data_IF_540374902186
#
_entry.id   IF_540374902186
#
_cell.length_a   1.000
_cell.length_b   1.000
_cell.length_c   1.000
_cell.angle_alpha   90.00
_cell.angle_beta   90.00
_cell.angle_gamma   90.00
#
_symmetry.space_group_name_H-M   'P 1'
#
loop_
_entity.id
_entity.type
_entity.pdbx_description
1 polymer ?
#
# COMPACT_ATOMS: atom_id res chain seq x y z
N UNK A 1 -16.47 -3.11 7.24
CA UNK A 1 -15.26 -2.89 6.40
C UNK A 1 -14.18 -2.32 7.15
N UNK A 2 -13.62 -3.73 7.84
CA UNK A 2 -11.92 -3.45 7.93
C UNK A 2 -11.07 -3.36 7.47
N UNK A 3 -10.42 -2.07 8.69
CA UNK A 3 -9.25 -1.43 8.20
C UNK A 3 -7.89 -2.13 8.57
N UNK A 4 -6.45 -2.68 8.48
CA UNK A 4 -5.41 -2.53 9.01
C UNK A 4 -4.67 -1.30 9.07
N UNK A 5 -4.32 -1.04 10.99
CA UNK A 5 -3.17 0.05 10.49
C UNK A 5 -1.90 -0.78 10.14
N UNK A 6 -1.12 -0.36 8.82
CA UNK A 6 0.00 -0.84 8.36
C UNK A 6 0.68 0.12 8.56
N UNK A 7 2.47 -0.26 8.17
CA UNK A 7 3.36 0.98 7.83
C UNK A 7 3.48 0.75 6.94
N UNK A 8 3.80 1.67 5.72
CA UNK A 8 3.90 1.77 4.39
C UNK A 8 5.30 2.69 4.08
N UNK A 9 6.00 1.85 3.50
CA UNK A 9 7.02 2.74 3.27
C UNK A 9 7.12 2.90 1.21
N UNK A 10 7.65 3.84 1.20
CA UNK A 10 7.56 4.57 -0.03
C UNK A 10 8.98 5.04 -0.13
N UNK A 11 9.49 3.74 -1.15
CA UNK A 11 11.33 4.06 -1.50
C UNK A 11 11.54 5.15 -2.53
N UNK A 12 10.70 5.47 -3.13
CA UNK A 12 11.02 6.76 -4.08
C UNK A 12 11.10 7.93 -3.45
N UNK A 13 10.24 7.75 -1.87
CA UNK A 13 10.60 9.44 -1.57
C UNK A 13 11.51 9.00 0.25
N UNK A 14 11.41 7.89 0.44
CA UNK A 14 12.53 7.34 1.40
C UNK A 14 11.74 7.96 2.53
N UNK A 15 10.46 8.23 2.40
CA UNK A 15 9.23 7.95 4.07
C UNK A 15 8.31 6.82 3.97
N UNK A 16 8.02 6.75 5.25
CA UNK A 16 7.65 5.89 5.59
C UNK A 16 6.29 6.73 6.33
N UNK A 17 5.09 5.97 6.55
CA UNK A 17 3.64 6.46 6.64
C UNK A 17 3.13 5.42 7.26
N UNK A 18 2.23 5.43 8.58
CA UNK A 18 1.24 4.94 9.38
C UNK A 18 -0.24 5.03 8.67
N UNK A 19 -1.07 4.35 8.04
CA UNK A 19 -2.01 4.32 7.36
C UNK A 19 -2.88 3.46 7.58
N UNK A 20 -4.39 3.76 7.61
CA UNK A 20 -5.27 2.49 8.03
C UNK A 20 -5.66 1.98 6.53
N UNK A 21 -5.46 0.94 6.14
CA UNK A 21 -6.47 0.34 4.83
C UNK A 21 -7.09 -0.74 4.88
N UNK A 22 -8.17 -0.85 4.24
CA UNK A 22 -9.19 -1.42 3.86
C UNK A 22 -8.34 -3.12 3.42
N UNK A 23 -8.67 -4.49 4.43
CA UNK A 23 -8.11 -5.31 3.97
C UNK A 23 -9.09 -6.35 3.47
N UNK A 24 -10.88 -5.72 2.76
CA UNK A 24 -11.35 -6.71 2.14
C UNK A 24 -11.64 -6.02 0.42
N UNK A 25 -10.84 -4.57 0.44
CA UNK A 25 -11.04 -4.13 -0.68
C UNK A 25 -9.64 -4.88 -1.88
N UNK A 26 -10.26 -5.14 -3.18
CA UNK A 26 -9.22 -5.46 -4.07
C UNK A 26 -7.90 -4.41 -4.05
N UNK A 27 -6.43 -5.28 -3.77
CA UNK A 27 -5.53 -4.42 -4.44
C UNK A 27 -5.32 -3.23 -5.86
N UNK A 28 -6.09 -3.63 -6.75
CA UNK A 28 -6.13 -2.59 -7.70
C UNK A 28 -6.88 -1.48 -7.58
N UNK A 29 -7.76 -2.11 -6.78
CA UNK A 29 -8.81 -0.42 -6.53
C UNK A 29 -8.37 0.45 -5.12
N UNK A 30 -7.51 -0.95 -4.19
CA UNK A 30 -6.51 0.18 -3.51
C UNK A 30 -5.27 1.14 -3.64
N UNK A 31 -4.90 0.67 -4.70
CA UNK A 31 -3.65 1.29 -5.20
C UNK A 31 -3.80 2.62 -5.85
N UNK A 32 -4.47 2.94 -6.51
CA UNK A 32 -5.16 4.49 -6.82
C UNK A 32 -5.31 5.31 -5.55
N UNK A 33 -6.31 5.34 -4.66
CA UNK A 33 -6.27 5.51 -3.21
C UNK A 33 -5.43 5.57 -2.64
N UNK A 34 -4.11 4.65 -1.96
CA UNK A 34 -2.82 4.49 -2.21
C UNK A 34 -1.65 5.73 -2.25
N UNK A 35 -2.43 5.64 -3.87
CA UNK A 35 -0.86 6.89 -4.55
C UNK A 35 -1.68 8.33 -4.36
N UNK A 36 -2.97 8.63 -4.56
CA UNK A 36 -3.28 9.93 -4.42
C UNK A 36 -3.01 10.03 -2.99
N UNK A 37 -3.04 9.20 -1.76
CA UNK A 37 -3.13 9.97 -0.76
C UNK A 37 -1.72 10.11 -0.24
N UNK A 38 -0.58 9.26 -0.66
CA UNK A 38 0.87 9.57 -1.02
C UNK A 38 1.29 11.29 -1.49
N UNK A 39 0.37 11.49 -2.63
CA UNK A 39 0.42 12.23 -3.24
C UNK A 39 0.74 13.52 -2.49
N UNK A 40 -0.47 13.84 -1.86
CA UNK A 40 -1.37 14.66 -0.92
C UNK A 40 -0.20 14.97 0.38
N UNK A 41 -0.18 13.03 0.80
CA UNK A 41 0.96 13.29 1.92
C UNK A 41 2.30 14.37 1.89
N UNK A 42 3.05 14.27 1.09
CA UNK A 42 4.27 14.34 0.32
C UNK A 42 3.90 15.72 -0.13
N UNK A 43 2.66 16.44 -0.46
CA UNK A 43 2.89 18.09 -1.11
C UNK A 43 3.24 17.73 -2.49
N UNK A 44 3.14 16.76 -3.16
CA UNK A 44 3.07 16.74 -4.54
C UNK A 44 4.13 16.17 -4.80
N UNK A 45 5.42 15.85 -3.63
CA UNK A 45 6.91 14.81 -4.14
C UNK A 45 6.35 13.84 -5.49
N UNK A 46 5.56 13.21 -4.70
CA UNK A 46 5.15 11.43 -5.12
C UNK A 46 5.02 11.77 -6.23
N UNK A 47 5.39 11.30 -7.47
CA UNK A 47 3.99 11.29 -8.45
C UNK A 47 4.02 9.77 -9.34
N UNK A 48 2.73 9.19 -9.28
CA UNK A 48 2.22 8.07 -9.37
C UNK A 48 2.81 8.06 -10.86
N UNK A 49 2.81 6.46 -11.03
CA UNK A 49 3.28 6.63 -12.37
C UNK A 49 2.07 5.74 -13.45
N UNK A 50 1.65 5.08 -12.39
CA UNK A 50 0.35 4.11 -12.88
C UNK A 50 0.24 2.65 -12.81
N UNK A 51 1.76 2.16 -12.64
CA UNK A 51 2.56 1.04 -12.20
C UNK A 51 2.76 0.42 -10.89
N UNK A 52 2.60 0.76 -10.19
CA UNK A 52 2.98 0.71 -8.70
C UNK A 52 2.34 -0.57 -8.61
N UNK A 53 2.96 -1.25 -7.66
CA UNK A 53 3.19 -2.57 -6.51
C UNK A 53 2.80 -2.37 -5.47
N UNK A 54 2.01 -3.00 -4.72
CA UNK A 54 2.64 -3.71 -3.05
C UNK A 54 3.39 -4.66 -3.09
N UNK A 55 4.06 -4.88 -1.97
CA UNK A 55 5.03 -5.72 -1.31
C UNK A 55 4.94 -5.93 0.20
N UNK A 56 4.04 -7.01 0.69
CA UNK A 56 4.10 -7.29 1.90
C UNK A 56 5.34 -7.76 2.58
N UNK A 57 6.24 -7.46 3.70
CA UNK A 57 7.35 -7.74 4.21
C UNK A 57 7.55 -9.25 4.21
N UNK A 58 6.96 -9.78 4.12
CA UNK A 58 6.62 -11.33 4.34
C UNK A 58 6.97 -11.89 2.98
N UNK A 59 6.54 -11.23 1.94
CA UNK A 59 6.88 -12.19 0.90
C UNK A 59 7.69 -11.01 -0.24
N UNK A 60 8.25 -11.43 -1.37
CA UNK A 60 9.32 -11.40 -1.89
C UNK A 60 9.17 -11.02 -3.18
N UNK A 61 7.46 -10.84 -3.46
CA UNK A 61 6.80 -10.75 -4.85
C UNK A 61 6.06 -10.09 -4.36
N UNK A 62 5.89 -9.34 -5.69
CA UNK A 62 4.19 -7.73 -6.14
C UNK A 62 2.97 -8.42 -5.61
N UNK A 63 1.85 -7.70 -4.81
CA UNK A 63 0.95 -8.45 -4.64
C UNK A 63 -0.32 -8.64 -5.55
N UNK A 64 -1.00 -9.58 -6.17
CA UNK A 64 -1.63 -9.26 -6.99
C UNK A 64 -2.74 -8.64 -6.91
N UNK A 65 -2.76 -7.88 -7.68
CA UNK A 65 -3.94 -6.98 -7.78
C UNK A 65 -5.13 -7.19 -7.61
N UNK A 66 -5.71 -8.46 -8.37
CA UNK A 66 -6.79 -9.09 -7.92
C UNK A 66 -7.31 -9.65 -6.71
N UNK A 67 -5.97 -9.38 -5.98
CA UNK A 67 -6.42 -10.07 -4.58
C UNK A 67 -6.70 -8.69 -4.07
N UNK A 68 -7.06 -9.44 -2.18
CA UNK A 68 -7.19 -8.58 -1.04
C UNK A 68 -5.90 -9.13 -0.22
N UNK A 69 -5.56 -7.91 0.84
CA UNK A 69 -5.08 -7.87 1.57
C UNK A 69 -5.15 -8.94 2.64
N UNK A 70 -6.83 -9.10 2.71
CA UNK A 70 -6.85 -10.70 4.04
C UNK A 70 -7.07 -11.71 3.23
N UNK A 71 -6.55 -11.98 1.34
CA UNK A 71 -5.99 -12.96 1.46
C UNK A 71 -4.61 -13.28 1.47
N UNK A 72 -3.62 -12.20 1.76
CA UNK A 72 -2.60 -12.25 2.10
C UNK A 72 -2.14 -12.92 3.36
N UNK A 73 -3.59 -12.32 4.33
CA UNK A 73 -2.85 -12.86 5.59
C UNK A 73 -2.37 -11.71 6.59
N UNK A 74 -2.51 -10.40 5.68
CA UNK A 74 -2.21 -9.05 6.60
C UNK A 74 -2.67 -8.84 7.52
N UNK A 75 -1.84 -8.33 8.40
CA UNK A 75 -2.28 -7.99 9.87
C UNK A 75 -2.22 -6.46 10.47
N UNK A 76 -2.81 -6.28 11.18
CA UNK A 76 -2.27 -4.85 12.14
C UNK A 76 -0.96 -5.15 12.48
N UNK A 77 -0.06 -3.51 11.85
CA UNK A 77 1.30 -3.40 12.24
C UNK A 77 2.50 -4.09 11.20
N UNK A 78 1.75 -4.62 10.65
CA UNK A 78 2.54 -5.29 9.35
C UNK A 78 3.51 -4.10 8.27
N UNK A 79 4.22 -4.60 7.79
CA UNK A 79 4.92 -3.60 6.72
C UNK A 79 4.43 -3.79 5.46
N UNK A 80 4.57 -2.56 4.66
CA UNK A 80 4.06 -2.70 2.87
C UNK A 80 4.52 -1.88 2.58
N UNK A 81 5.29 -2.33 1.07
CA UNK A 81 6.04 -1.20 0.42
C UNK A 81 5.45 -0.82 -0.93
N UNK A 82 5.43 0.29 -0.94
CA UNK A 82 4.88 0.50 -2.43
C UNK A 82 5.95 1.37 -3.64
N UNK A 83 6.14 0.31 -4.76
CA UNK A 83 6.88 0.36 -5.74
C UNK A 83 6.20 0.59 -7.15
#
# INVERSE_FOLDING_TARGET
MEKLLMHLYVPALMKDYDLNIPQDVGISTLLPVLTKGIRELSNGQYKPSGNESLILRQSDYPLDPGRTLYEYGARDGDDIMLI
#
